data_IF_601649582686
#
_entry.id   IF_601649582686
#
_cell.length_a   1.000
_cell.length_b   1.000
_cell.length_c   1.000
_cell.angle_alpha   90.00
_cell.angle_beta   90.00
_cell.angle_gamma   90.00
#
_symmetry.space_group_name_H-M   'P 1'
#
loop_
_entity.id
_entity.type
_entity.pdbx_description
1 polymer ?
#
# COMPACT_ATOMS: atom_id res chain seq x y z
N UNK A 1 -30.34 16.44 -29.27
CA UNK A 1 -29.06 14.86 -29.65
C UNK A 1 -28.01 15.40 -29.37
N UNK A 2 -27.29 16.51 -30.22
CA UNK A 2 -26.08 16.86 -29.61
C UNK A 2 -25.76 16.90 -28.61
N UNK A 3 -26.55 17.74 -28.14
CA UNK A 3 -26.19 18.29 -26.72
C UNK A 3 -26.08 17.33 -25.85
N UNK A 4 -27.03 16.27 -25.90
CA UNK A 4 -27.21 14.42 -25.03
C UNK A 4 -25.72 14.00 -25.41
N UNK A 5 -25.56 13.65 -26.34
CA UNK A 5 -23.78 13.59 -26.96
C UNK A 5 -22.63 13.63 -25.86
N UNK A 6 -22.71 15.10 -26.16
CA UNK A 6 -21.61 16.02 -25.58
C UNK A 6 -21.74 16.10 -24.12
N UNK A 7 -23.02 15.92 -23.34
CA UNK A 7 -22.86 15.85 -21.79
C UNK A 7 -22.49 14.72 -21.77
N UNK A 8 -22.79 12.78 -22.16
CA UNK A 8 -22.09 12.46 -22.30
C UNK A 8 -20.98 11.80 -22.46
N UNK A 9 -20.39 12.56 -23.41
CA UNK A 9 -18.67 12.42 -23.45
C UNK A 9 -18.34 12.81 -22.54
N UNK A 10 -18.65 14.32 -22.00
CA UNK A 10 -17.83 14.96 -20.63
C UNK A 10 -18.21 14.11 -19.66
N UNK A 11 -19.26 13.50 -19.48
CA UNK A 11 -19.52 12.52 -17.89
C UNK A 11 -18.59 11.29 -17.98
N UNK A 12 -18.07 10.10 -19.32
CA UNK A 12 -17.56 9.71 -19.61
C UNK A 12 -15.70 10.39 -19.23
N UNK A 13 -15.50 11.38 -19.63
CA UNK A 13 -14.35 11.72 -19.78
C UNK A 13 -13.99 11.99 -18.29
N UNK A 14 -14.72 12.90 -17.34
CA UNK A 14 -14.73 13.22 -16.40
C UNK A 14 -14.28 11.86 -15.23
N UNK A 15 -15.23 10.51 -15.78
CA UNK A 15 -14.88 9.52 -14.97
C UNK A 15 -13.87 8.65 -15.29
N UNK A 16 -13.22 9.27 -16.03
CA UNK A 16 -11.55 8.13 -16.33
C UNK A 16 -10.90 9.10 -15.66
N UNK A 17 -10.99 10.26 -15.39
CA UNK A 17 -9.96 11.45 -14.84
C UNK A 17 -9.94 10.77 -12.76
N UNK A 18 -11.27 10.79 -12.48
CA UNK A 18 -11.27 10.00 -10.85
C UNK A 18 -10.24 9.63 -10.62
N UNK A 19 -9.91 8.35 -11.27
CA UNK A 19 -9.19 7.25 -10.98
C UNK A 19 -7.29 8.27 -10.28
N UNK A 20 -7.49 9.03 -10.75
CA UNK A 20 -5.80 9.05 -10.08
C UNK A 20 -5.95 9.82 -8.68
N UNK A 21 -6.48 9.10 -7.60
CA UNK A 21 -6.35 9.31 -5.57
C UNK A 21 -5.07 9.18 -5.72
N UNK A 22 -4.37 10.05 -5.07
CA UNK A 22 -3.30 9.80 -4.29
C UNK A 22 -2.49 8.47 -3.63
N UNK A 23 -1.77 8.22 -4.02
CA UNK A 23 -0.73 7.51 -3.96
C UNK A 23 -0.20 8.38 -2.66
N UNK A 24 0.07 7.58 -1.39
CA UNK A 24 1.02 8.35 -0.12
C UNK A 24 2.67 8.24 -1.14
N UNK A 25 2.78 9.00 -1.37
CA UNK A 25 4.02 9.15 -1.83
C UNK A 25 5.29 9.70 -0.85
N UNK A 26 4.60 9.63 0.64
CA UNK A 26 5.92 9.91 1.31
C UNK A 26 6.85 8.93 1.34
N UNK A 27 8.21 8.82 1.32
CA UNK A 27 8.97 8.04 1.56
C UNK A 27 8.99 7.76 3.17
N UNK A 28 8.76 6.27 3.06
CA UNK A 28 8.81 5.39 4.28
C UNK A 28 10.55 5.66 5.10
N UNK A 29 10.57 6.71 6.15
CA UNK A 29 11.96 7.01 6.60
C UNK A 29 11.97 5.85 8.54
N UNK A 30 12.58 4.26 8.43
CA UNK A 30 12.95 3.49 9.47
C UNK A 30 14.12 3.80 10.30
N UNK A 31 13.62 3.55 11.37
CA UNK A 31 15.05 3.70 12.44
C UNK A 31 15.46 2.29 12.37
N UNK A 32 16.78 1.85 12.46
CA UNK A 32 17.91 0.59 12.02
C UNK A 32 17.72 -0.06 13.91
N UNK A 33 16.59 0.09 14.18
CA UNK A 33 16.40 -0.67 15.51
C UNK A 33 16.36 -1.75 15.27
N UNK A 34 16.43 -3.01 15.50
CA UNK A 34 16.30 -4.59 15.36
C UNK A 34 15.65 -4.71 16.48
N UNK A 35 13.95 -4.80 15.94
CA UNK A 35 12.96 -5.36 17.13
C UNK A 35 11.60 -6.17 15.98
N UNK A 36 12.35 -7.39 15.90
CA UNK A 36 11.81 -8.47 14.76
C UNK A 36 10.01 -8.45 15.12
N UNK A 37 9.51 -8.87 14.01
CA UNK A 37 7.85 -9.38 13.76
C UNK A 37 7.85 -9.78 12.47
N UNK A 38 6.62 -11.12 12.73
CA UNK A 38 6.37 -11.95 11.25
C UNK A 38 5.37 -11.71 10.94
N UNK A 39 5.67 -11.38 9.90
CA UNK A 39 4.39 -10.77 8.97
C UNK A 39 3.49 -12.73 8.84
N UNK A 40 2.25 -11.87 8.12
CA UNK A 40 1.40 -12.98 7.96
C UNK A 40 1.26 -14.00 6.80
N UNK A 41 2.95 -13.14 5.78
CA UNK A 41 3.43 -14.23 4.77
C UNK A 41 4.39 -15.43 5.15
N UNK A 42 4.53 -15.08 6.77
CA UNK A 42 5.53 -16.34 6.84
C UNK A 42 6.92 -15.43 7.50
N UNK A 43 7.38 -14.44 6.81
CA UNK A 43 8.58 -13.43 6.38
C UNK A 43 8.81 -12.96 7.85
N UNK A 44 9.95 -12.76 8.56
CA UNK A 44 10.38 -12.34 9.60
C UNK A 44 11.18 -11.02 9.13
N UNK A 45 10.48 -10.03 9.40
CA UNK A 45 10.85 -8.63 9.06
C UNK A 45 11.61 -7.39 10.49
N UNK A 46 13.24 -6.84 9.97
CA UNK A 46 13.46 -6.28 11.20
C UNK A 46 12.98 -5.54 12.18
N UNK A 47 11.60 -4.77 12.12
CA UNK A 47 11.03 -4.04 12.83
C UNK A 47 9.95 -4.02 11.60
N UNK A 48 8.74 -3.59 12.69
CA UNK A 48 7.20 -3.20 11.62
C UNK A 48 7.52 -2.14 10.97
N UNK A 49 8.14 -1.45 10.91
CA UNK A 49 8.50 -0.03 10.29
C UNK A 49 9.05 -0.79 8.67
N UNK A 50 9.94 -1.26 8.84
CA UNK A 50 10.19 -2.19 7.55
C UNK A 50 9.56 -2.95 6.82
N UNK A 51 8.78 -3.28 7.38
CA UNK A 51 7.29 -4.58 6.77
C UNK A 51 6.43 -3.47 5.98
N UNK A 52 6.17 -2.20 6.71
CA UNK A 52 5.38 -1.42 6.06
C UNK A 52 6.14 -1.03 4.89
N UNK A 53 7.63 -0.61 4.97
CA UNK A 53 8.27 -0.11 3.92
C UNK A 53 8.26 -1.33 2.61
N UNK A 54 8.67 -2.80 2.54
CA UNK A 54 8.21 -3.59 1.91
C UNK A 54 6.95 -3.57 1.22
N UNK A 55 5.81 -3.50 2.16
CA UNK A 55 4.67 -3.77 2.08
C UNK A 55 4.38 -2.76 0.78
N UNK A 56 4.33 -1.61 1.05
CA UNK A 56 4.26 -0.33 0.29
C UNK A 56 5.31 -1.01 -1.03
N UNK A 57 6.30 -0.91 -0.80
CA UNK A 57 7.25 -1.30 -2.10
C UNK A 57 6.81 -2.37 -2.93
N UNK A 58 6.08 -3.31 -2.77
CA UNK A 58 5.31 -4.64 -3.35
C UNK A 58 4.11 -4.63 -3.80
N UNK A 59 3.54 -3.31 -3.29
CA UNK A 59 1.83 -2.54 -3.80
C UNK A 59 0.94 -4.42 -3.02
N UNK A 60 1.81 -5.26 -1.90
CA UNK A 60 0.76 -6.35 -1.13
C UNK A 60 0.76 -5.53 0.35
N UNK A 61 -0.36 -5.75 0.48
CA UNK A 61 -0.53 -5.76 2.09
C UNK A 61 -0.31 -6.69 3.08
N UNK A 62 0.72 -6.30 3.78
CA UNK A 62 1.25 -7.63 4.95
C UNK A 62 1.11 -7.36 6.21
N UNK A 63 0.56 -7.95 7.43
CA UNK A 63 0.36 -7.21 8.59
C UNK A 63 0.94 -8.30 9.43
N UNK A 64 1.40 -7.37 10.49
CA UNK A 64 2.08 -8.74 11.58
C UNK A 64 1.10 -9.48 12.22
N UNK A 65 1.54 -10.69 12.23
CA UNK A 65 1.31 -11.73 12.53
C UNK A 65 1.49 -11.96 14.45
N UNK A 66 2.54 -11.60 14.66
CA UNK A 66 2.85 -11.77 15.63
C UNK A 66 4.48 -11.14 16.02
N UNK A 67 4.57 -10.06 16.72
CA UNK A 67 5.72 -10.01 17.53
C UNK A 67 7.06 -11.24 17.70
N UNK A 68 8.36 -10.57 17.39
CA UNK A 68 9.66 -11.79 17.47
C UNK A 68 9.59 -12.69 15.72
N UNK A 69 10.54 -13.68 15.78
CA UNK A 69 10.21 -14.26 14.19
C UNK A 69 9.60 -14.99 14.05
N UNK A 70 9.05 -15.37 12.71
CA UNK A 70 8.47 -16.79 12.29
C UNK A 70 9.06 -18.11 12.80
N UNK A 71 10.13 -18.33 12.58
CA UNK A 71 10.57 -19.64 13.12
C UNK A 71 10.69 -19.74 14.67
N UNK A 72 10.23 -18.86 15.56
CA UNK A 72 10.22 -18.66 17.13
C UNK A 72 8.94 -19.02 17.36
N UNK A 73 8.01 -19.92 17.00
CA UNK A 73 5.84 -19.18 17.11
C UNK A 73 5.80 -20.65 16.98
#
# INVERSE_FOLDING_TARGET
MKLAILVCVSVVFYLTMVEAEATDESPIVCTREYKPVCGDDGITYSNECMLRWESNAKEVVVNVKHEGKCESS
#
